data_IF_530765262254
#
_entry.id   IF_530765262254
#
_cell.length_a   1.000
_cell.length_b   1.000
_cell.length_c   1.000
_cell.angle_alpha   90.00
_cell.angle_beta   90.00
_cell.angle_gamma   90.00
#
_symmetry.space_group_name_H-M   'P 1'
#
loop_
_entity.id
_entity.type
_entity.pdbx_description
1 polymer ?
#
# COMPACT_ATOMS: atom_id res chain seq x y z
N UNK A 1 -16.42 -28.08 -2.17
CA UNK A 1 -14.96 -27.57 -2.86
C UNK A 1 -15.25 -27.34 -4.05
N UNK A 2 -15.87 -26.33 -4.76
CA UNK A 2 -16.34 -25.76 -5.82
C UNK A 2 -15.56 -26.00 -7.00
N UNK A 3 -16.03 -26.82 -8.50
CA UNK A 3 -15.28 -27.04 -9.15
C UNK A 3 -14.35 -26.03 -9.87
N UNK A 4 -14.96 -25.16 -9.79
CA UNK A 4 -13.82 -23.64 -9.97
C UNK A 4 -12.51 -23.32 -9.63
N UNK A 5 -12.80 -23.52 -8.20
CA UNK A 5 -11.65 -23.53 -7.05
C UNK A 5 -10.75 -24.86 -7.26
N UNK A 6 -10.92 -25.87 -7.53
CA UNK A 6 -9.74 -26.59 -8.15
C UNK A 6 -9.75 -26.52 -9.41
N UNK A 7 -9.99 -26.25 -10.34
CA UNK A 7 -9.77 -25.97 -11.88
C UNK A 7 -8.55 -25.03 -11.78
N UNK A 8 -8.99 -23.79 -10.74
CA UNK A 8 -7.69 -23.24 -10.60
C UNK A 8 -6.71 -23.53 -10.02
N UNK A 9 -6.86 -24.02 -8.52
CA UNK A 9 -5.75 -24.62 -8.12
C UNK A 9 -4.66 -25.78 -8.72
N UNK A 10 -5.33 -26.49 -9.70
CA UNK A 10 -4.32 -27.37 -10.63
C UNK A 10 -3.69 -26.39 -11.74
N UNK A 11 -4.36 -25.73 -12.43
CA UNK A 11 -3.64 -24.33 -13.31
C UNK A 11 -2.44 -23.60 -12.62
N UNK A 12 -2.60 -23.45 -11.40
CA UNK A 12 -1.65 -22.31 -11.11
C UNK A 12 -1.09 -22.85 -9.70
N UNK A 13 -0.50 -24.20 -9.30
CA UNK A 13 -0.19 -24.87 -8.36
C UNK A 13 1.56 -24.01 -7.78
N UNK A 14 2.01 -23.57 -8.55
CA UNK A 14 2.81 -22.15 -7.97
C UNK A 14 2.40 -21.13 -7.05
N UNK A 15 0.83 -20.45 -7.29
CA UNK A 15 0.45 -19.88 -6.00
C UNK A 15 -0.52 -20.41 -4.91
N UNK A 16 -0.14 -21.95 -4.75
CA UNK A 16 -1.05 -22.86 -3.60
C UNK A 16 0.78 -22.67 -3.24
N UNK A 17 1.68 -22.46 -2.90
CA UNK A 17 2.82 -22.31 -2.86
C UNK A 17 3.26 -21.11 -2.27
N UNK A 18 2.98 -19.77 -3.53
CA UNK A 18 3.36 -18.65 -2.94
C UNK A 18 2.47 -17.76 -1.99
N UNK A 19 1.24 -18.34 -2.38
CA UNK A 19 0.25 -17.55 -1.00
C UNK A 19 0.60 -17.76 0.17
N UNK A 20 0.69 -19.09 0.93
CA UNK A 20 1.29 -19.06 2.29
C UNK A 20 2.66 -19.15 2.73
N UNK A 21 3.85 -19.24 1.52
CA UNK A 21 4.78 -18.61 1.64
C UNK A 21 4.76 -17.11 2.20
N UNK A 22 4.49 -16.06 1.37
CA UNK A 22 4.69 -14.67 0.80
C UNK A 22 3.52 -14.26 2.28
N UNK A 23 2.53 -14.82 2.74
CA UNK A 23 1.81 -14.40 4.17
C UNK A 23 2.60 -14.76 5.70
N UNK A 24 3.35 -16.32 5.15
CA UNK A 24 3.97 -16.60 6.44
C UNK A 24 5.59 -15.33 6.51
N UNK A 25 5.98 -15.44 5.68
CA UNK A 25 7.12 -14.24 5.73
C UNK A 25 6.71 -12.78 5.70
N UNK A 26 5.63 -12.28 5.41
CA UNK A 26 5.26 -11.16 5.71
C UNK A 26 4.72 -10.87 7.12
N UNK A 27 3.71 -11.69 7.82
CA UNK A 27 2.81 -11.95 8.67
C UNK A 27 3.66 -12.34 9.68
N UNK A 28 4.54 -13.43 10.17
CA UNK A 28 5.24 -13.72 11.38
C UNK A 28 5.78 -12.23 11.91
N UNK A 29 5.25 -12.25 13.09
CA UNK A 29 6.04 -10.98 13.77
C UNK A 29 5.84 -10.06 13.37
N UNK A 30 5.02 -9.96 12.68
CA UNK A 30 4.13 -8.39 12.32
C UNK A 30 4.17 -7.01 13.18
N UNK A 31 3.51 -7.73 14.54
CA UNK A 31 3.28 -6.91 15.40
C UNK A 31 4.92 -7.03 16.61
N UNK A 32 5.86 -7.47 15.93
CA UNK A 32 6.73 -7.73 16.98
C UNK A 32 7.64 -6.35 16.82
N UNK A 33 8.01 -5.73 18.11
CA UNK A 33 9.00 -4.65 18.37
C UNK A 33 7.88 -3.50 18.37
N UNK A 34 8.59 -2.38 18.66
CA UNK A 34 7.42 -1.04 18.75
C UNK A 34 8.40 -0.25 17.07
N UNK A 35 7.09 0.73 17.19
CA UNK A 35 6.85 1.44 15.52
C UNK A 35 8.28 2.45 15.37
N UNK A 36 9.07 2.06 14.27
CA UNK A 36 10.22 2.94 14.18
C UNK A 36 9.53 4.13 14.10
N UNK A 37 10.65 5.39 14.40
CA UNK A 37 10.63 6.56 14.43
C UNK A 37 9.07 7.53 13.20
N UNK A 38 9.68 6.74 11.71
CA UNK A 38 8.70 6.77 10.63
C UNK A 38 7.65 6.02 10.57
N UNK A 39 7.30 5.45 11.20
CA UNK A 39 6.02 4.58 11.27
C UNK A 39 5.66 5.07 12.49
N UNK A 40 5.81 5.49 13.62
CA UNK A 40 5.15 6.11 14.60
C UNK A 40 4.85 7.54 14.12
N UNK A 41 5.30 8.01 13.45
CA UNK A 41 4.93 9.89 12.69
C UNK A 41 3.63 9.51 11.49
N UNK A 42 3.59 8.42 11.19
CA UNK A 42 2.64 8.07 10.07
C UNK A 42 1.49 7.60 10.72
N UNK A 43 1.24 6.82 11.64
CA UNK A 43 0.40 6.49 12.42
C UNK A 43 -0.08 7.60 13.09
N UNK A 44 0.83 8.11 14.03
CA UNK A 44 0.28 9.76 14.51
C UNK A 44 -0.90 10.15 13.98
N UNK A 45 -0.17 10.60 12.16
CA UNK A 45 -1.18 11.50 11.37
C UNK A 45 -2.38 10.31 11.16
N UNK A 46 -2.17 9.34 11.02
CA UNK A 46 -3.48 8.35 10.53
C UNK A 46 -4.32 8.60 12.38
N UNK A 47 -4.04 8.63 13.30
CA UNK A 47 -4.71 8.98 14.52
C UNK A 47 -5.57 10.18 14.63
N UNK A 48 -4.99 11.03 13.79
CA UNK A 48 -5.66 12.75 13.59
C UNK A 48 -6.69 12.52 12.55
N UNK A 49 -6.76 11.67 11.53
CA UNK A 49 -8.11 11.46 10.60
C UNK A 49 -8.98 10.84 11.10
N UNK A 50 -9.09 9.77 12.38
CA UNK A 50 -9.43 9.37 12.88
C UNK A 50 -10.75 10.74 14.15
N UNK A 51 -9.58 11.53 14.67
CA UNK A 51 -10.72 12.94 14.88
C UNK A 51 -10.90 13.62 14.46
N UNK A 52 -10.47 14.47 13.21
CA UNK A 52 -10.23 15.08 12.58
C UNK A 52 -11.34 14.83 11.14
N UNK A 53 -11.41 13.80 10.87
CA UNK A 53 -11.42 13.31 9.30
C UNK A 53 -10.41 13.53 8.23
N UNK A 54 -9.27 14.65 8.45
CA UNK A 54 -8.50 14.80 7.56
C UNK A 54 -6.64 14.66 8.18
N UNK A 55 -5.84 14.52 7.76
CA UNK A 55 -4.50 14.26 8.02
C UNK A 55 -3.78 15.68 8.79
N UNK A 56 -4.10 15.52 10.44
CA UNK A 56 -3.34 16.93 10.79
C UNK A 56 -1.78 16.60 11.57
N UNK A 57 -1.23 17.72 11.85
CA UNK A 57 -0.05 18.01 12.16
C UNK A 57 0.32 17.60 13.21
N UNK A 58 -0.99 17.81 14.45
CA UNK A 58 -1.24 18.00 15.73
C UNK A 58 -2.63 17.54 16.01
N UNK A 59 -2.48 16.89 17.25
CA UNK A 59 -3.93 16.04 17.74
C UNK A 59 -4.48 17.28 18.51
N UNK A 60 -3.25 18.80 19.33
CA UNK A 60 -4.05 19.83 20.03
C UNK A 60 -2.95 19.23 21.27
N UNK A 61 -2.10 18.09 21.65
CA UNK A 61 -1.62 17.74 22.16
C UNK A 61 0.17 17.69 21.71
N UNK A 62 -0.12 16.50 21.01
CA UNK A 62 1.61 15.91 20.43
C UNK A 62 1.33 17.04 18.77
N UNK A 63 2.10 16.85 18.61
CA UNK A 63 2.59 17.33 16.81
C UNK A 63 3.96 16.73 15.98
N UNK A 64 3.96 16.61 14.68
CA UNK A 64 4.70 15.90 14.12
C UNK A 64 5.65 16.66 13.78
N UNK A 65 7.31 16.06 14.53
CA UNK A 65 8.58 17.27 14.38
C UNK A 65 8.52 17.68 12.64
N UNK A 66 8.06 17.84 12.28
CA UNK A 66 8.22 17.97 10.20
C UNK A 66 7.16 19.54 10.10
N UNK A 67 7.70 20.34 10.47
CA UNK A 67 7.04 22.18 10.34
C UNK A 67 6.97 22.25 8.98
N UNK A 68 7.80 22.00 7.93
CA UNK A 68 8.24 22.32 7.09
C UNK A 68 6.99 22.08 5.79
N UNK A 69 6.41 21.21 5.75
CA UNK A 69 5.33 20.88 5.03
C UNK A 69 3.98 21.01 6.03
N UNK A 70 3.55 21.58 7.04
CA UNK A 70 2.28 21.63 7.12
C UNK A 70 1.59 23.17 6.56
N UNK A 71 0.08 22.92 6.65
CA UNK A 71 -0.46 24.14 5.42
C UNK A 71 -1.94 23.93 6.47
N UNK A 72 -2.28 25.37 7.24
CA UNK A 72 -3.44 25.18 8.09
C UNK A 72 -3.27 23.97 8.24
N UNK A 73 -2.31 23.59 9.58
CA UNK A 73 -2.67 22.81 10.39
C UNK A 73 -2.82 20.98 9.71
N UNK A 74 -2.78 21.25 8.68
CA UNK A 74 -2.84 19.90 7.75
C UNK A 74 -1.01 18.92 7.25
N UNK A 75 -1.13 18.02 7.72
CA UNK A 75 0.04 17.00 7.02
C UNK A 75 -0.17 16.71 5.50
N UNK A 76 0.86 17.69 4.81
CA UNK A 76 1.14 17.45 3.57
C UNK A 76 2.57 17.03 3.39
N UNK A 77 3.41 16.29 3.89
CA UNK A 77 4.41 16.03 4.06
C UNK A 77 4.78 14.56 2.88
N UNK A 78 3.57 14.07 3.05
CA UNK A 78 3.40 12.46 2.39
C UNK A 78 1.65 12.39 1.79
N UNK A 79 1.43 11.35 0.82
CA UNK A 79 0.65 10.92 -0.30
C UNK A 79 -0.39 10.59 0.72
N UNK A 80 -1.83 11.68 1.10
CA UNK A 80 -3.27 10.79 2.21
C UNK A 80 -3.66 9.58 1.61
N UNK A 81 -3.84 8.76 0.60
CA UNK A 81 -4.10 7.38 0.61
C UNK A 81 -3.83 6.31 1.70
N UNK A 82 -2.55 6.40 2.13
CA UNK A 82 -1.78 5.34 3.07
C UNK A 82 -2.35 5.30 4.12
N UNK A 83 -2.23 7.27 4.74
CA UNK A 83 -3.09 7.18 5.77
C UNK A 83 -4.45 6.76 6.33
N UNK A 84 -4.80 6.77 5.51
CA UNK A 84 -6.90 6.78 5.25
C UNK A 84 -6.91 5.47 5.59
N UNK A 85 -5.93 4.40 4.98
CA UNK A 85 -5.92 3.23 4.83
C UNK A 85 -5.38 2.33 6.24
N UNK A 86 -4.65 3.49 6.90
CA UNK A 86 -3.95 2.89 8.14
C UNK A 86 -4.94 2.97 9.39
N UNK A 87 -5.79 5.00 8.90
CA UNK A 87 -6.71 4.95 9.70
C UNK A 87 -7.99 4.11 10.37
N UNK A 88 -8.09 3.54 8.76
CA UNK A 88 -9.53 2.40 8.79
C UNK A 88 -8.67 1.01 9.69
N UNK A 89 -7.64 0.72 9.46
CA UNK A 89 -7.26 -0.71 10.10
C UNK A 89 -7.21 -0.52 11.79
N UNK A 90 -6.53 1.12 12.07
CA UNK A 90 -6.56 1.14 13.67
C UNK A 90 -7.95 1.55 14.08
N UNK A 91 -8.70 1.98 13.05
CA UNK A 91 -10.07 1.91 13.99
C UNK A 91 -11.02 0.92 14.02
N UNK A 92 -10.90 -0.29 13.04
CA UNK A 92 -11.49 -1.08 13.45
C UNK A 92 -10.63 -2.84 14.09
N UNK A 93 -9.39 -2.68 14.07
CA UNK A 93 -8.72 -3.53 15.29
C UNK A 93 -7.39 -3.05 16.09
N UNK A 94 -7.85 -1.24 16.67
CA UNK A 94 -7.39 -0.72 17.63
C UNK A 94 -6.21 -0.18 17.49
N UNK A 95 -5.69 0.78 18.69
CA UNK A 95 -4.26 1.56 18.04
C UNK A 95 -2.77 0.18 18.69
N UNK A 96 -3.04 -0.51 17.52
CA UNK A 96 -1.75 -1.29 17.90
C UNK A 96 -0.68 -1.71 16.59
N UNK A 97 0.62 -1.89 16.82
CA UNK A 97 1.56 -2.19 16.02
C UNK A 97 1.01 -3.35 14.92
N UNK A 98 0.66 -4.16 15.05
CA UNK A 98 -0.28 -4.89 14.18
C UNK A 98 -1.45 -4.12 13.26
N UNK A 99 -2.34 -3.42 13.39
CA UNK A 99 -3.26 -2.57 13.32
C UNK A 99 -2.92 -1.59 12.22
N UNK A 100 -1.06 -1.10 12.76
CA UNK A 100 -0.63 -0.06 11.97
C UNK A 100 0.15 -0.67 10.61
N UNK A 101 0.66 -1.96 10.71
CA UNK A 101 1.07 -2.49 9.74
C UNK A 101 0.26 -3.69 8.55
N UNK A 102 -0.95 -3.78 9.19
CA UNK A 102 -1.82 -4.32 8.45
C UNK A 102 -2.17 -4.33 7.06
N UNK A 103 -2.34 -2.78 6.95
CA UNK A 103 -2.84 -2.27 5.22
C UNK A 103 -1.55 -2.82 4.59
N UNK A 104 -0.15 -2.67 4.83
CA UNK A 104 1.00 -2.61 4.01
C UNK A 104 1.35 -4.08 3.50
N UNK A 105 1.28 -5.14 4.70
CA UNK A 105 1.40 -6.36 4.73
C UNK A 105 0.63 -6.88 3.37
N UNK A 106 -1.12 -6.72 3.89
CA UNK A 106 -1.75 -6.98 2.79
C UNK A 106 -1.75 -6.70 1.52
N UNK A 107 -1.18 -5.52 1.27
CA UNK A 107 -0.67 -5.03 0.17
C UNK A 107 0.21 -5.85 -0.37
N UNK A 108 1.72 -6.47 0.97
CA UNK A 108 2.84 -6.87 -0.16
C UNK A 108 1.99 -8.45 -0.49
N UNK A 109 1.53 -9.11 0.20
CA UNK A 109 0.79 -10.22 -0.12
C UNK A 109 0.51 -10.15 -1.64
N UNK A 110 -0.67 -9.04 -1.97
CA UNK A 110 -1.18 -9.08 -3.05
C UNK A 110 -0.47 -8.63 -3.72
N UNK A 111 0.87 -7.44 -3.64
CA UNK A 111 1.75 -7.74 -4.97
C UNK A 111 2.47 -8.82 -5.28
N UNK A 112 2.58 -9.95 -4.69
CA UNK A 112 3.35 -11.12 -4.89
C UNK A 112 2.55 -11.46 -5.68
N UNK A 113 1.13 -11.48 -5.62
CA UNK A 113 0.13 -12.47 -6.20
C UNK A 113 0.09 -11.88 -7.54
N UNK A 114 0.21 -10.18 -7.78
CA UNK A 114 -0.29 -9.51 -8.58
C UNK A 114 0.81 -9.48 -9.59
N UNK A 115 2.44 -10.04 -9.30
CA UNK A 115 3.71 -9.93 -9.83
C UNK A 115 3.41 -10.99 -10.92
N UNK A 116 2.67 -12.25 -9.76
CA UNK A 116 2.66 -13.82 -10.62
C UNK A 116 1.82 -13.51 -11.69
N UNK A 117 0.86 -13.23 -11.91
CA UNK A 117 -0.35 -12.61 -12.92
C UNK A 117 0.13 -11.71 -14.05
N UNK A 118 1.19 -10.78 -13.51
CA UNK A 118 1.70 -9.52 -14.22
C UNK A 118 2.51 -10.65 -15.47
N UNK A 119 3.48 -11.63 -14.45
CA UNK A 119 4.82 -11.95 -15.28
C UNK A 119 3.79 -13.16 -16.32
N UNK A 120 3.26 -14.14 -15.60
CA UNK A 120 2.53 -15.14 -16.37
C UNK A 120 1.64 -14.55 -17.59
N UNK A 121 1.10 -13.13 -17.65
CA UNK A 121 0.92 -12.34 -19.09
C UNK A 121 1.67 -12.32 -20.00
N UNK A 122 2.90 -11.25 -19.41
CA UNK A 122 3.56 -11.15 -20.37
C UNK A 122 4.65 -12.47 -20.94
N UNK A 123 4.84 -13.22 -20.35
CA UNK A 123 5.77 -14.12 -20.56
C UNK A 123 4.88 -15.66 -21.10
N UNK A 124 3.98 -15.60 -20.67
CA UNK A 124 3.19 -17.49 -20.78
C UNK A 124 3.55 -18.20 -20.63
N UNK A 125 4.49 -18.29 -19.61
CA UNK A 125 5.27 -18.98 -18.95
C UNK A 125 5.31 -19.14 -17.35
N UNK A 126 4.32 -20.34 -16.71
CA UNK A 126 4.48 -20.41 -15.25
C UNK A 126 5.31 -20.22 -14.34
N UNK A 127 6.81 -20.94 -14.56
CA UNK A 127 8.35 -20.69 -13.84
C UNK A 127 8.20 -19.48 -13.87
N UNK A 128 9.01 -19.09 -14.93
CA UNK A 128 8.72 -17.49 -15.15
C UNK A 128 8.23 -16.95 -14.35
N UNK A 129 7.06 -16.71 -14.09
CA UNK A 129 5.73 -16.10 -12.93
C UNK A 129 6.00 -16.70 -11.48
N UNK A 130 6.27 -18.25 -11.13
CA UNK A 130 6.94 -18.31 -9.99
C UNK A 130 7.95 -17.56 -9.82
N UNK A 131 9.12 -17.86 -10.14
CA UNK A 131 10.24 -17.43 -9.78
C UNK A 131 10.43 -15.95 -9.40
N UNK A 132 10.08 -15.39 -10.55
CA UNK A 132 9.69 -13.95 -10.65
C UNK A 132 8.99 -13.13 -8.95
N UNK A 133 7.67 -13.88 -8.42
CA UNK A 133 6.71 -13.73 -7.55
C UNK A 133 7.75 -14.22 -6.06
N UNK A 134 8.46 -15.10 -6.19
CA UNK A 134 9.16 -15.58 -5.46
C UNK A 134 10.61 -14.84 -4.83
N UNK A 135 10.94 -14.26 -5.90
CA UNK A 135 12.00 -13.59 -5.61
C UNK A 135 11.44 -12.14 -5.20
N UNK A 136 10.22 -11.55 -5.33
CA UNK A 136 9.76 -10.62 -4.40
C UNK A 136 9.30 -10.61 -3.17
N UNK A 137 8.82 -12.24 -3.08
CA UNK A 137 8.56 -12.33 -1.74
C UNK A 137 9.82 -13.04 -0.69
N UNK A 138 10.70 -13.10 -1.40
CA UNK A 138 11.74 -12.83 -0.35
C UNK A 138 13.02 -11.62 -0.43
N UNK A 139 12.74 -11.08 -0.96
CA UNK A 139 13.30 -9.63 -1.21
C UNK A 139 13.80 -9.03 0.26
N UNK A 140 14.82 -8.72 0.58
CA UNK A 140 14.70 -7.98 1.85
C UNK A 140 14.40 -7.07 2.02
N UNK A 141 14.63 -5.91 0.74
CA UNK A 141 14.00 -4.47 0.42
C UNK A 141 12.42 -4.93 0.74
N UNK A 142 12.02 -5.13 -0.11
CA UNK A 142 10.51 -5.66 -0.47
C UNK A 142 9.47 -6.46 1.17
N UNK A 143 10.08 -7.09 1.42
CA UNK A 143 9.90 -7.19 3.09
C UNK A 143 9.87 -6.25 3.88
N UNK A 144 11.10 -5.37 4.21
CA UNK A 144 11.04 -4.18 4.68
C UNK A 144 9.58 -3.32 4.67
N UNK A 145 9.53 -3.18 3.47
CA UNK A 145 8.31 -2.00 2.83
C UNK A 145 6.76 -2.79 3.31
N UNK A 146 7.08 -4.07 2.59
CA UNK A 146 5.65 -4.83 3.36
C UNK A 146 5.05 -5.00 4.74
N UNK A 147 6.51 -5.13 5.59
CA UNK A 147 5.97 -5.26 7.04
C UNK A 147 6.58 -3.84 7.88
N UNK A 148 6.34 -2.97 7.41
CA UNK A 148 6.60 -1.36 8.13
C UNK A 148 5.12 -0.44 7.93
N UNK A 149 4.69 -0.10 9.04
CA UNK A 149 3.77 1.12 8.35
C UNK A 149 4.36 2.61 7.88
N UNK A 150 4.77 1.94 6.41
CA UNK A 150 4.95 3.12 5.71
C UNK A 150 4.31 2.48 4.29
N UNK A 151 4.49 4.48 3.23
CA UNK A 151 3.64 4.81 2.46
C UNK A 151 4.10 3.93 1.11
N UNK A 152 5.18 3.58 1.33
CA UNK A 152 6.02 2.80 0.01
C UNK A 152 5.64 1.13 -0.44
N UNK A 153 4.92 0.73 0.40
CA UNK A 153 4.55 -1.05 0.06
C UNK A 153 3.30 -0.61 -1.05
N UNK A 154 2.50 0.07 -0.57
CA UNK A 154 0.79 0.30 -1.42
C UNK A 154 1.16 0.51 -2.91
N UNK A 155 2.10 1.95 -3.36
CA UNK A 155 2.85 2.08 -4.45
C UNK A 155 3.38 0.52 -5.00
N UNK A 156 4.29 -0.24 -4.92
CA UNK A 156 4.95 -1.53 -5.22
C UNK A 156 3.20 -2.25 -5.77
N UNK A 157 2.18 -2.61 -5.12
CA UNK A 157 1.17 -3.10 -5.54
C UNK A 157 0.66 -2.76 -6.71
N UNK A 158 0.18 -1.17 -6.55
CA UNK A 158 -0.84 -0.02 -7.78
C UNK A 158 0.11 0.06 -9.11
N UNK A 159 1.61 -0.03 -8.67
CA UNK A 159 2.35 -0.02 -9.96
C UNK A 159 2.24 -1.65 -11.09
N UNK A 160 2.46 -2.67 -9.81
CA UNK A 160 1.96 -4.01 -10.54
C UNK A 160 1.05 -4.17 -11.27
N UNK A 161 -0.23 -3.38 -10.52
CA UNK A 161 -1.89 -3.85 -11.58
C UNK A 161 -1.65 -2.85 -12.14
N UNK A 162 -1.16 -1.41 -12.20
CA UNK A 162 -1.03 -0.26 -13.24
C UNK A 162 -0.23 -0.88 -14.94
N UNK A 163 0.51 -1.93 -14.33
CA UNK A 163 1.17 -2.50 -15.82
C UNK A 163 0.57 -3.49 -16.21
N UNK A 164 -0.05 -4.25 -15.18
CA UNK A 164 -1.08 -5.15 -15.53
C UNK A 164 -2.34 -4.67 -16.68
N UNK A 165 -3.36 -4.08 -15.83
CA UNK A 165 -4.16 -3.63 -16.60
C UNK A 165 -4.36 -3.06 -17.90
N UNK A 166 -2.93 -1.83 -17.93
CA UNK A 166 -2.19 -1.50 -19.09
C UNK A 166 -2.25 -2.23 -20.35
N UNK A 167 -0.85 -3.53 -20.12
CA UNK A 167 -0.73 -4.97 -21.11
C UNK A 167 -2.54 -4.82 -21.16
N UNK A 168 -3.46 -5.60 -20.09
CA UNK A 168 -4.53 -6.10 -20.61
C UNK A 168 -5.78 -5.01 -21.53
N UNK A 169 -5.37 -3.73 -21.14
CA UNK A 169 -6.22 -3.18 -22.38
C UNK A 169 -5.79 -3.51 -23.59
N UNK A 170 -4.55 -3.38 -24.05
CA UNK A 170 -3.61 -3.47 -25.70
C UNK A 170 -4.24 -4.95 -26.13
N UNK A 171 -4.09 -6.13 -25.29
CA UNK A 171 -4.12 -7.27 -25.98
C UNK A 171 -5.58 -7.32 -26.10
N UNK A 172 -6.70 -7.22 -25.02
CA UNK A 172 -8.30 -7.67 -25.02
C UNK A 172 -8.41 -6.56 -25.93
N UNK A 173 -8.83 -6.01 -26.57
CA UNK A 173 -9.94 -4.86 -26.96
C UNK A 173 -11.15 -5.10 -26.45
N UNK A 174 -11.78 -6.38 -25.75
CA UNK A 174 -13.07 -6.25 -25.07
C UNK A 174 -12.98 -5.89 -23.25
N UNK A 175 -11.79 -5.61 -22.84
CA UNK A 175 -11.38 -5.32 -21.29
C UNK A 175 -12.34 -3.38 -21.01
N UNK A 176 -12.35 -3.87 -20.00
CA UNK A 176 -13.37 -2.08 -19.94
C UNK A 176 -12.09 -1.45 -19.34
N UNK A 177 -11.89 -0.36 -19.59
CA UNK A 177 -10.64 0.49 -19.31
C UNK A 177 -10.75 1.15 -18.11
N UNK A 178 -12.02 0.99 -17.23
CA UNK A 178 -11.86 1.31 -16.32
C UNK A 178 -11.49 0.81 -14.75
N UNK A 179 -10.91 -0.53 -14.88
CA UNK A 179 -9.66 -1.08 -13.66
C UNK A 179 -8.70 0.04 -13.51
N UNK A 180 -8.13 0.07 -15.23
CA UNK A 180 -7.22 0.88 -15.10
C UNK A 180 -7.19 1.93 -15.03
N UNK A 181 -7.64 3.00 -14.58
CA UNK A 181 -8.73 3.87 -14.67
C UNK A 181 -8.72 4.48 -13.05
N UNK A 182 -9.16 3.18 -12.53
CA UNK A 182 -9.40 3.50 -10.96
C UNK A 182 -8.16 3.12 -10.17
N UNK A 183 -7.08 2.15 -10.79
CA UNK A 183 -5.78 2.23 -10.56
C UNK A 183 -4.21 3.34 -10.57
N UNK A 184 -4.82 3.80 -11.40
CA UNK A 184 -4.05 5.22 -11.85
C UNK A 184 -4.73 6.15 -11.46
N UNK A 185 -6.04 6.67 -10.94
CA UNK A 185 -6.09 7.44 -9.36
C UNK A 185 -5.83 6.94 -8.30
N UNK A 186 -6.08 5.59 -7.59
CA UNK A 186 -5.12 5.22 -6.25
C UNK A 186 -3.58 5.61 -6.47
N UNK A 187 -2.95 5.26 -7.51
CA UNK A 187 -1.47 5.37 -7.73
C UNK A 187 -1.32 6.71 -7.57
N UNK A 188 -1.77 7.73 -8.47
CA UNK A 188 -1.69 9.12 -8.23
C UNK A 188 -1.75 9.76 -6.79
N UNK A 189 -3.04 9.18 -6.41
CA UNK A 189 -2.76 9.39 -4.63
C UNK A 189 -2.46 9.01 -3.79
N UNK A 190 -1.59 7.71 -3.92
CA UNK A 190 -0.45 7.23 -3.41
C UNK A 190 0.93 7.63 -3.48
N UNK A 191 1.56 8.40 -4.36
CA UNK A 191 2.57 8.56 -4.92
C UNK A 191 2.91 10.22 -4.49
N UNK A 192 1.72 11.23 -5.68
CA UNK A 192 1.61 12.36 -5.97
C UNK A 192 1.64 13.01 -4.46
N UNK A 193 2.61 13.66 -3.99
CA UNK A 193 2.21 14.79 -2.87
C UNK A 193 1.19 16.17 -3.27
N UNK A 194 0.50 16.61 -2.41
CA UNK A 194 -0.40 17.61 -2.72
C UNK A 194 0.37 18.93 -3.24
N UNK A 195 0.73 18.72 -4.64
CA UNK A 195 1.29 20.05 -5.24
C UNK A 195 0.81 20.96 -4.94
N UNK A 196 1.45 21.94 -3.90
CA UNK A 196 1.45 23.50 -3.49
C UNK A 196 1.40 24.61 -4.42
N UNK A 197 0.01 24.73 -4.65
CA UNK A 197 0.32 26.24 -5.60
C UNK A 197 0.69 26.97 -5.02
N UNK A 198 1.95 27.61 -5.19
CA UNK A 198 2.70 28.70 -4.78
C UNK A 198 2.09 30.03 -4.57
N UNK A 199 0.85 30.38 -5.28
CA UNK A 199 0.05 31.43 -4.54
C UNK A 199 -0.70 32.00 -3.82
N UNK A 200 -0.22 30.74 -2.87
CA UNK A 200 -1.36 31.13 -1.60
C UNK A 200 -0.58 31.78 -0.49
N UNK A 201 -0.26 32.66 -0.22
CA UNK A 201 0.58 33.35 0.88
C UNK A 201 -0.14 33.08 1.76
N UNK A 202 0.65 32.50 3.45
CA UNK A 202 0.35 32.30 4.69
C UNK A 202 -0.51 33.74 5.25
N UNK A 203 -1.87 33.56 5.87
CA UNK A 203 -2.44 34.65 6.60
C UNK A 203 -1.87 35.07 7.82
N UNK A 204 -1.27 36.11 7.87
CA UNK A 204 -0.43 36.14 9.42
C UNK A 204 -1.47 36.31 10.39
N UNK A 205 -1.45 35.09 11.24
CA UNK A 205 -1.98 34.95 12.34
C UNK A 205 -1.18 33.89 13.28
N UNK A 206 0.08 34.25 13.56
CA UNK A 206 0.65 33.87 14.71
C UNK A 206 1.33 35.01 15.54
N UNK A 207 0.70 35.25 16.25
CA UNK A 207 0.90 36.04 17.68
C UNK A 207 0.54 35.20 19.17
#
# INVERSE_FOLDING_TARGET
MNSSIRTFAVNHPGLLFLFPYSFLLIFLGLEDGALQVDEGMDTFVSTTILKYGVPMHSDGINATMLFADIYDGLFIYRTWLPYYLQAFSLDVFGHTTFAARLPFALAGVAAVIALYFLTLKLTQNKITAFLSALLLSSSVPALIYFRTARYVGLPILLTILLLYFYISIFEDRQWKSSPFIIVAILYFHSVCRFCRNRSWRPHPFLH
#
